data_IF_265451933812
#
_entry.id   IF_265451933812
#
_cell.length_a   1.000
_cell.length_b   1.000
_cell.length_c   1.000
_cell.angle_alpha   90.00
_cell.angle_beta   90.00
_cell.angle_gamma   90.00
#
_symmetry.space_group_name_H-M   'P 1'
#
loop_
_entity.id
_entity.type
_entity.pdbx_description
1 polymer ?
#
# COMPACT_ATOMS: atom_id res chain seq x y z
N UNK A 1 57.99 -2.54 -2.44
CA UNK A 1 57.31 -2.99 -3.68
C UNK A 1 56.32 -4.09 -2.70
N UNK A 2 54.79 -3.76 -3.10
CA UNK A 2 53.74 -2.69 -3.55
C UNK A 2 53.04 -2.61 -2.49
N UNK A 3 52.61 -1.35 -2.26
CA UNK A 3 51.56 -0.78 -1.81
C UNK A 3 50.11 -1.13 -2.59
N UNK A 4 48.91 -1.35 -1.97
CA UNK A 4 48.02 -2.09 -2.50
C UNK A 4 46.34 -1.01 -2.18
N UNK A 5 46.45 -0.26 -2.69
CA UNK A 5 45.73 0.78 -2.64
C UNK A 5 44.04 0.40 -1.85
N UNK A 6 43.99 0.27 -0.74
CA UNK A 6 42.56 -0.46 -0.53
C UNK A 6 41.72 1.42 0.34
N UNK A 7 42.00 2.69 -0.65
CA UNK A 7 41.15 3.26 -0.10
C UNK A 7 39.86 3.74 -1.41
N UNK A 8 38.90 3.17 -0.72
CA UNK A 8 37.50 3.29 -1.49
C UNK A 8 36.54 2.93 -0.50
N UNK A 9 36.00 4.51 0.03
CA UNK A 9 34.77 4.42 0.91
C UNK A 9 35.63 4.66 2.35
N UNK A 10 36.33 5.81 2.71
CA UNK A 10 36.32 6.32 3.89
C UNK A 10 35.12 7.11 4.38
N UNK A 11 34.61 6.19 5.53
CA UNK A 11 33.29 6.60 6.23
C UNK A 11 34.25 7.97 7.60
N UNK A 12 33.62 8.86 6.82
CA UNK A 12 34.21 10.26 7.79
C UNK A 12 34.20 10.46 8.86
N UNK A 13 32.99 9.64 9.49
CA UNK A 13 32.77 9.71 11.11
C UNK A 13 32.21 8.63 11.94
N UNK A 14 33.50 7.58 12.66
CA UNK A 14 32.82 6.26 13.02
C UNK A 14 32.23 7.22 14.87
N UNK A 15 30.88 7.17 14.63
CA UNK A 15 30.12 7.84 15.58
C UNK A 15 29.84 6.34 16.45
N UNK A 16 30.29 6.75 18.11
CA UNK A 16 29.67 5.44 18.95
C UNK A 16 29.52 6.18 20.13
N UNK A 17 28.45 7.26 20.12
CA UNK A 17 27.80 7.68 20.69
C UNK A 17 26.44 6.35 20.97
N UNK A 18 26.18 6.31 22.29
CA UNK A 18 24.65 5.63 22.64
C UNK A 18 24.00 5.99 22.94
N UNK A 19 22.44 6.01 22.91
CA UNK A 19 21.03 6.54 23.19
C UNK A 19 20.20 5.33 23.62
N UNK A 20 20.49 5.41 25.11
CA UNK A 20 19.46 4.51 25.63
C UNK A 20 18.34 4.66 25.63
N UNK A 21 17.07 3.85 25.24
CA UNK A 21 15.79 4.57 25.10
C UNK A 21 15.35 4.66 26.80
N UNK A 22 14.98 5.92 26.77
CA UNK A 22 14.00 6.54 28.43
C UNK A 22 13.65 5.22 28.76
N UNK A 23 13.93 4.94 30.47
CA UNK A 23 13.46 3.92 31.07
C UNK A 23 12.02 3.59 30.93
N UNK A 24 10.95 4.99 31.11
CA UNK A 24 9.24 4.57 30.99
C UNK A 24 8.94 4.02 29.91
N UNK A 25 9.83 4.59 28.70
CA UNK A 25 9.46 3.86 27.36
C UNK A 25 9.59 2.40 27.34
N UNK A 26 11.15 2.33 27.33
CA UNK A 26 11.29 0.57 27.60
C UNK A 26 10.59 -0.08 28.93
N UNK A 27 10.12 0.23 29.62
CA UNK A 27 9.16 -0.66 30.29
C UNK A 27 7.33 -0.58 30.11
N UNK A 28 7.41 0.13 28.90
CA UNK A 28 5.68 -0.11 28.19
C UNK A 28 6.25 -0.66 26.95
N UNK A 29 7.28 -1.21 26.35
CA UNK A 29 7.85 -1.31 24.75
C UNK A 29 7.17 -2.85 25.21
N UNK A 30 6.65 -3.16 23.39
CA UNK A 30 6.47 -4.52 22.89
C UNK A 30 7.85 -5.35 23.16
N UNK A 31 8.66 -4.90 23.28
CA UNK A 31 10.30 -5.86 23.05
C UNK A 31 10.97 -4.57 23.50
N UNK A 32 12.04 -5.19 24.05
CA UNK A 32 13.15 -4.39 25.20
C UNK A 32 14.72 -4.88 25.12
N UNK A 33 14.19 -5.85 24.88
CA UNK A 33 15.57 -7.33 25.13
C UNK A 33 15.72 -8.06 23.42
N UNK A 34 16.39 -9.19 23.46
CA UNK A 34 16.79 -9.60 21.80
C UNK A 34 15.68 -10.67 22.05
N UNK A 35 14.85 -11.11 22.66
CA UNK A 35 14.48 -12.73 22.61
C UNK A 35 13.66 -12.63 21.06
N UNK A 36 13.30 -11.40 20.72
CA UNK A 36 12.44 -11.96 19.10
C UNK A 36 14.29 -12.48 18.20
N UNK A 37 15.19 -11.81 18.29
CA UNK A 37 16.19 -11.74 17.28
C UNK A 37 16.46 -13.56 18.01
N UNK A 38 16.86 -13.87 19.17
CA UNK A 38 17.54 -15.22 19.39
C UNK A 38 16.55 -16.20 19.04
N UNK A 39 15.70 -15.56 19.04
CA UNK A 39 14.08 -16.66 18.22
C UNK A 39 14.28 -16.88 17.34
N UNK A 40 14.25 -15.73 16.26
CA UNK A 40 14.66 -15.84 14.83
C UNK A 40 15.82 -16.63 14.30
N UNK A 41 17.03 -16.57 14.75
CA UNK A 41 18.06 -16.87 15.11
C UNK A 41 18.25 -18.45 15.24
N UNK A 42 17.44 -18.78 16.00
CA UNK A 42 17.61 -20.50 16.48
C UNK A 42 16.54 -21.41 15.51
N UNK A 43 15.51 -20.78 15.15
CA UNK A 43 14.55 -21.39 14.01
C UNK A 43 13.83 -19.91 13.43
N UNK A 44 14.37 -19.95 12.33
CA UNK A 44 14.06 -18.96 11.40
C UNK A 44 12.56 -19.14 10.52
N UNK A 45 12.57 -20.59 10.13
CA UNK A 45 10.97 -20.82 9.44
C UNK A 45 9.77 -20.74 10.57
N UNK A 46 10.09 -21.43 11.99
CA UNK A 46 9.62 -21.09 13.30
C UNK A 46 9.16 -20.04 13.63
N UNK A 47 9.93 -18.99 14.00
CA UNK A 47 9.93 -17.82 13.94
C UNK A 47 8.70 -17.10 13.06
N UNK A 48 8.64 -16.90 11.81
CA UNK A 48 8.12 -16.62 10.75
C UNK A 48 6.08 -17.36 10.70
N UNK A 49 6.79 -18.37 10.78
CA UNK A 49 5.41 -19.30 10.67
C UNK A 49 4.60 -18.90 11.83
N UNK A 50 4.92 -18.50 13.45
CA UNK A 50 4.17 -18.11 14.62
C UNK A 50 3.99 -16.82 14.65
N UNK A 51 4.90 -15.96 13.95
CA UNK A 51 4.23 -14.31 13.55
C UNK A 51 2.92 -14.44 12.46
N UNK A 52 3.38 -15.26 11.15
CA UNK A 52 2.14 -15.17 10.24
C UNK A 52 0.57 -15.79 10.99
N UNK A 53 1.10 -16.86 12.21
CA UNK A 53 -0.39 -17.11 12.78
C UNK A 53 -0.55 -16.47 13.61
N UNK A 54 -0.27 -15.79 14.34
CA UNK A 54 -0.42 -14.87 15.56
C UNK A 54 -1.03 -13.34 14.60
N UNK A 55 -0.43 -13.30 13.85
CA UNK A 55 -0.43 -11.28 13.24
C UNK A 55 -1.38 -11.54 12.14
N UNK A 56 -2.00 -12.68 11.38
CA UNK A 56 -2.43 -12.29 10.05
C UNK A 56 -3.63 -13.30 9.95
N UNK A 57 -5.04 -13.42 9.95
CA UNK A 57 -5.99 -14.68 9.60
C UNK A 57 -5.94 -15.06 8.24
N UNK A 58 -5.94 -16.26 8.70
CA UNK A 58 -5.42 -17.47 7.27
C UNK A 58 -7.04 -17.81 7.30
N UNK A 59 -7.66 -18.10 6.34
CA UNK A 59 -8.99 -19.19 5.49
C UNK A 59 -8.41 -20.65 5.82
N UNK A 60 -6.95 -20.62 5.14
CA UNK A 60 -6.72 -22.05 5.10
C UNK A 60 -5.14 -21.74 5.53
N UNK A 61 -4.61 -22.62 6.69
CA UNK A 61 -2.99 -22.67 6.96
C UNK A 61 -2.12 -23.28 6.01
N UNK A 62 -1.26 -22.91 6.15
CA UNK A 62 0.10 -23.18 5.26
C UNK A 62 0.33 -24.78 5.32
N UNK A 63 0.68 -25.45 4.26
CA UNK A 63 1.74 -26.91 4.16
C UNK A 63 2.66 -26.81 4.77
N UNK A 64 3.83 -25.64 4.12
CA UNK A 64 5.21 -25.48 3.83
C UNK A 64 5.45 -24.02 4.31
N UNK A 65 6.03 -23.94 5.01
CA UNK A 65 7.17 -22.36 5.31
C UNK A 65 7.46 -21.77 4.56
N UNK A 66 8.38 -22.14 4.03
CA UNK A 66 9.40 -21.62 3.01
C UNK A 66 9.97 -22.68 2.14
N UNK A 67 9.89 -22.27 1.20
CA UNK A 67 10.84 -22.88 -0.08
C UNK A 67 11.56 -21.55 -0.68
N UNK A 68 12.86 -21.80 -0.99
CA UNK A 68 14.06 -21.04 -1.11
C UNK A 68 14.81 -21.29 -2.29
N UNK A 69 14.28 -21.29 -3.66
CA UNK A 69 15.27 -21.88 -4.90
C UNK A 69 15.80 -20.51 -5.37
N UNK A 70 17.39 -19.83 -4.75
CA UNK A 70 17.73 -18.68 -4.79
C UNK A 70 18.05 -18.64 -6.36
N UNK A 71 17.48 -16.79 -6.72
CA UNK A 71 16.69 -15.86 -6.09
C UNK A 71 15.47 -15.85 -5.30
N UNK A 72 14.84 -17.35 -6.02
CA UNK A 72 13.50 -16.92 -6.00
C UNK A 72 12.81 -17.97 -3.93
N UNK A 73 12.15 -16.82 -3.92
CA UNK A 73 11.56 -17.39 -2.03
C UNK A 73 10.34 -17.39 -2.57
N UNK A 74 9.50 -18.56 -1.62
CA UNK A 74 7.84 -19.14 -1.10
C UNK A 74 8.23 -18.68 0.17
N UNK A 75 6.53 -18.12 0.45
CA UNK A 75 6.36 -18.35 2.07
C UNK A 75 4.57 -18.69 1.85
N UNK A 76 4.55 -19.32 3.22
CA UNK A 76 3.72 -20.13 3.25
C UNK A 76 2.68 -20.75 2.45
N UNK A 77 3.20 -21.43 1.52
CA UNK A 77 2.51 -22.50 0.28
C UNK A 77 1.61 -23.25 1.19
N UNK A 78 0.83 -23.31 0.36
CA UNK A 78 -0.92 -23.74 0.52
C UNK A 78 -1.35 -22.70 1.59
N UNK A 79 -1.49 -21.96 2.08
CA UNK A 79 -2.00 -21.43 2.77
C UNK A 79 -2.96 -20.31 1.55
N UNK A 80 -3.98 -19.66 2.65
CA UNK A 80 -4.90 -19.09 1.73
C UNK A 80 -5.16 -17.70 3.02
N UNK A 81 -5.22 -16.67 2.34
CA UNK A 81 -5.41 -15.62 2.95
C UNK A 81 -6.23 -14.52 2.28
N UNK A 82 -6.83 -13.40 3.41
CA UNK A 82 -7.49 -11.82 2.01
C UNK A 82 -6.86 -11.04 2.72
N UNK A 83 -5.85 -10.28 1.91
CA UNK A 83 -4.82 -9.06 2.93
C UNK A 83 -6.27 -7.69 2.78
N UNK A 84 -7.31 -7.47 2.19
CA UNK A 84 -8.38 -6.42 2.23
C UNK A 84 -9.05 -6.81 3.53
N UNK A 85 -9.23 -8.58 3.51
CA UNK A 85 -10.11 -8.47 4.87
C UNK A 85 -9.06 -8.80 6.42
N UNK A 86 -7.81 -9.01 6.02
CA UNK A 86 -7.15 -8.69 7.48
C UNK A 86 -6.84 -7.50 7.84
N UNK A 87 -6.79 -6.47 6.46
CA UNK A 87 -7.07 -4.89 7.01
C UNK A 87 -8.46 -4.44 7.10
N UNK A 88 -9.48 -5.11 7.32
CA UNK A 88 -10.58 -4.01 7.41
C UNK A 88 -11.59 -5.46 8.41
N UNK A 89 -11.93 -6.35 7.64
CA UNK A 89 -12.96 -7.32 7.55
C UNK A 89 -13.63 -7.54 8.89
N UNK A 90 -11.94 -8.17 9.47
CA UNK A 90 -11.79 -9.09 11.19
C UNK A 90 -11.89 -7.86 11.88
N UNK A 91 -11.57 -6.76 12.11
CA UNK A 91 -11.37 -5.91 12.86
C UNK A 91 -12.80 -4.73 12.80
N UNK A 92 -13.89 -5.16 11.95
CA UNK A 92 -14.86 -4.58 12.12
C UNK A 92 -15.57 -5.68 12.96
N UNK A 93 -15.48 -7.21 12.44
CA UNK A 93 -15.73 -8.23 13.17
C UNK A 93 -15.89 -8.52 14.25
N UNK A 94 -14.45 -7.80 14.98
CA UNK A 94 -14.06 -7.93 16.06
C UNK A 94 -14.50 -6.80 16.88
N UNK A 95 -15.33 -6.01 16.56
CA UNK A 95 -16.35 -4.77 17.28
C UNK A 95 -15.34 -3.59 16.78
N UNK A 96 -14.71 -3.56 16.63
CA UNK A 96 -13.62 -1.82 16.04
C UNK A 96 -14.21 -1.05 15.41
N UNK A 97 -15.52 -1.48 14.73
CA UNK A 97 -15.80 -1.24 13.24
C UNK A 97 -16.03 0.71 13.43
N UNK A 98 -16.30 1.02 14.51
CA UNK A 98 -16.34 2.66 15.05
C UNK A 98 -15.25 3.60 14.95
N UNK A 99 -14.19 2.62 15.33
CA UNK A 99 -12.53 3.10 15.30
C UNK A 99 -12.40 4.25 13.93
N UNK A 100 -11.87 4.99 13.98
CA UNK A 100 -11.27 5.54 13.23
C UNK A 100 -10.00 4.95 12.50
N UNK A 101 -10.13 4.87 11.15
CA UNK A 101 -9.15 4.16 10.27
C UNK A 101 -8.25 5.34 10.10
N UNK A 102 -8.72 6.04 9.44
CA UNK A 102 -7.43 7.18 8.41
C UNK A 102 -8.31 8.51 9.25
N UNK A 103 -7.46 9.69 9.79
CA UNK A 103 -7.93 11.28 10.04
C UNK A 103 -7.21 11.49 8.20
N UNK A 104 -7.69 11.66 7.75
CA UNK A 104 -7.43 12.43 6.02
C UNK A 104 -7.72 13.86 6.51
N UNK A 105 -6.38 14.24 5.82
CA UNK A 105 -6.43 15.90 5.95
C UNK A 105 -5.90 16.19 4.74
N UNK A 106 -6.73 16.49 3.70
CA UNK A 106 -6.35 17.88 2.76
C UNK A 106 -5.79 18.71 2.50
N UNK A 107 -4.53 19.21 1.47
CA UNK A 107 -3.95 20.23 1.65
C UNK A 107 -4.74 21.77 1.54
N UNK A 108 -6.25 22.16 1.43
CA UNK A 108 -6.56 22.99 1.50
C UNK A 108 -7.34 23.33 2.40
N UNK A 109 -7.50 22.18 3.53
CA UNK A 109 -7.76 22.48 4.90
C UNK A 109 -8.94 21.78 5.16
N UNK A 110 -9.19 21.18 3.70
CA UNK A 110 -10.76 19.74 4.16
C UNK A 110 -10.35 18.32 4.66
N UNK A 111 -11.11 18.00 5.58
CA UNK A 111 -10.57 16.79 6.35
C UNK A 111 -12.01 15.65 6.69
N UNK A 112 -11.33 14.67 6.63
CA UNK A 112 -12.21 13.44 7.20
C UNK A 112 -11.97 12.31 7.86
N UNK A 113 -12.70 11.96 8.39
CA UNK A 113 -12.12 11.03 9.53
C UNK A 113 -13.12 9.61 8.82
N UNK A 114 -12.55 8.51 9.11
CA UNK A 114 -13.03 7.61 8.18
C UNK A 114 -12.73 6.24 9.20
N UNK A 115 -14.06 5.98 9.22
CA UNK A 115 -13.94 4.61 10.05
C UNK A 115 -13.32 3.52 9.87
N UNK A 116 -13.43 2.44 10.70
CA UNK A 116 -12.96 0.88 9.75
C UNK A 116 -14.06 0.70 9.19
N UNK A 117 -15.41 0.85 9.46
CA UNK A 117 -16.76 0.35 8.67
C UNK A 117 -16.74 1.01 8.18
N UNK A 118 -17.00 2.61 7.61
CA UNK A 118 -16.78 3.40 6.72
C UNK A 118 -16.01 2.94 5.44
N UNK A 119 -14.60 2.37 5.81
CA UNK A 119 -13.42 2.15 5.09
C UNK A 119 -13.80 0.95 4.33
N UNK A 120 -14.57 -0.27 5.44
CA UNK A 120 -14.46 -1.44 4.80
C UNK A 120 -16.22 -0.95 3.75
N UNK A 121 -16.83 -0.43 4.15
CA UNK A 121 -17.84 0.03 2.75
C UNK A 121 -17.71 0.53 1.51
N UNK A 122 -16.37 1.57 1.72
CA UNK A 122 -15.93 2.12 0.49
C UNK A 122 -15.40 0.89 -0.35
N UNK A 123 -14.24 -0.26 0.11
CA UNK A 123 -13.77 -1.32 -0.24
C UNK A 123 -14.25 -1.84 -0.85
N UNK A 124 -15.42 -2.44 -0.31
CA UNK A 124 -16.76 -3.64 -0.81
C UNK A 124 -16.98 -2.63 -1.68
N UNK A 125 -17.59 -1.38 -2.09
CA UNK A 125 -18.05 -0.75 -3.40
C UNK A 125 -17.00 -0.63 -4.25
N UNK A 126 -15.84 -0.61 -4.08
CA UNK A 126 -15.21 -0.41 -5.48
C UNK A 126 -14.70 -1.61 -5.75
N UNK A 127 -14.43 -2.43 -4.83
CA UNK A 127 -14.17 -3.76 -5.41
C UNK A 127 -15.22 -4.41 -6.22
N UNK A 128 -16.65 -3.97 -6.24
CA UNK A 128 -17.80 -4.30 -7.08
C UNK A 128 -17.87 -3.63 -8.42
N UNK A 129 -17.51 -2.40 -8.43
CA UNK A 129 -17.35 -1.54 -9.09
C UNK A 129 -15.99 -1.88 -10.34
N UNK A 130 -15.28 -2.55 -9.90
CA UNK A 130 -14.28 -2.66 -10.24
C UNK A 130 -14.24 -4.22 -11.02
N UNK A 131 -15.10 -5.16 -10.89
CA UNK A 131 -15.80 -6.46 -11.37
C UNK A 131 -16.54 -6.22 -12.07
N UNK A 132 -17.16 -4.99 -12.29
CA UNK A 132 -18.29 -4.47 -12.81
C UNK A 132 -17.76 -3.86 -14.20
N UNK A 133 -16.44 -3.38 -14.25
CA UNK A 133 -15.78 -2.78 -15.29
C UNK A 133 -14.83 -3.98 -15.55
N UNK A 134 -15.22 -5.32 -15.08
CA UNK A 134 -14.18 -6.61 -16.12
C UNK A 134 -12.84 -6.76 -15.36
N UNK A 135 -12.86 -6.36 -14.22
CA UNK A 135 -11.55 -6.61 -13.62
C UNK A 135 -11.67 -8.00 -13.13
N UNK A 136 -10.71 -9.13 -13.11
CA UNK A 136 -10.29 -10.12 -12.83
C UNK A 136 -9.55 -10.86 -11.64
N UNK A 137 -9.46 -12.09 -11.14
CA UNK A 137 -8.30 -12.31 -10.29
C UNK A 137 -7.15 -12.29 -11.57
N UNK A 138 -5.98 -11.53 -10.93
CA UNK A 138 -4.56 -11.45 -12.09
C UNK A 138 -4.52 -10.35 -12.82
N UNK A 139 -5.59 -9.74 -12.85
CA UNK A 139 -5.63 -8.54 -13.80
C UNK A 139 -5.00 -7.37 -12.95
N UNK A 140 -4.03 -6.40 -13.64
CA UNK A 140 -3.93 -5.05 -13.65
C UNK A 140 -4.51 -3.95 -13.62
N UNK A 141 -4.35 -3.03 -12.37
CA UNK A 141 -5.04 -1.63 -11.91
C UNK A 141 -3.84 -1.34 -11.52
N UNK A 142 -3.64 0.22 -12.17
CA UNK A 142 -2.54 1.25 -12.32
C UNK A 142 -3.43 2.32 -11.38
N UNK A 143 -2.66 2.70 -10.43
CA UNK A 143 -2.93 3.76 -9.39
C UNK A 143 -2.74 4.81 -9.53
N UNK A 144 -2.88 5.86 -10.11
CA UNK A 144 -2.03 7.05 -10.33
C UNK A 144 -3.41 8.87 -9.78
N UNK A 145 -3.11 9.07 -8.32
CA UNK A 145 -3.69 9.08 -7.39
C UNK A 145 -2.69 10.05 -6.67
N UNK A 146 -3.28 11.22 -5.98
CA UNK A 146 -2.84 11.89 -4.96
C UNK A 146 -2.84 11.05 -3.96
N UNK A 147 -2.17 11.82 -2.81
CA UNK A 147 -2.51 11.41 -1.10
C UNK A 147 -3.57 11.74 -0.89
N UNK A 148 -4.98 10.88 -0.93
CA UNK A 148 -6.32 11.17 -0.68
C UNK A 148 -6.93 9.40 -0.66
N UNK A 149 -7.91 9.35 0.63
CA UNK A 149 -8.04 8.28 1.16
C UNK A 149 -8.24 6.85 -0.07
N UNK A 150 -9.37 7.59 -1.15
CA UNK A 150 -9.73 6.50 -2.58
C UNK A 150 -8.18 5.90 -3.07
N UNK A 151 -7.31 6.11 -2.59
CA UNK A 151 -5.94 5.67 -3.32
C UNK A 151 -5.79 3.91 -1.82
N UNK A 152 -5.96 4.21 -0.85
CA UNK A 152 -6.49 3.33 0.01
C UNK A 152 -7.59 2.57 -0.40
N UNK A 153 -8.55 3.32 -0.49
CA UNK A 153 -9.26 2.12 -1.37
C UNK A 153 -9.08 1.19 -2.45
N UNK A 154 -8.74 1.88 -3.24
CA UNK A 154 -8.28 1.32 -4.73
C UNK A 154 -7.28 0.26 -4.49
N UNK A 155 -6.38 0.82 -3.60
CA UNK A 155 -4.98 -0.76 -2.75
C UNK A 155 -5.86 -1.82 -2.72
N UNK A 156 -6.51 -1.48 -1.62
CA UNK A 156 -7.57 -2.47 -1.09
C UNK A 156 -8.47 -3.12 -1.96
N UNK A 157 -9.35 -2.69 -2.20
CA UNK A 157 -10.22 -3.11 -3.46
C UNK A 157 -9.92 -4.39 -4.16
N UNK A 158 -8.09 -3.71 -4.95
CA UNK A 158 -7.75 -5.03 -6.04
C UNK A 158 -7.20 -5.86 -4.76
N UNK A 159 -7.00 -5.83 -3.47
CA UNK A 159 -6.36 -6.61 -2.85
C UNK A 159 -7.12 -7.66 -2.78
N UNK A 160 -8.68 -6.95 -2.35
CA UNK A 160 -10.19 -8.09 -2.30
C UNK A 160 -10.52 -8.79 -3.41
N UNK A 161 -9.89 -9.16 -4.35
CA UNK A 161 -10.42 -9.13 -5.74
C UNK A 161 -9.14 -10.26 -5.88
N UNK A 162 -7.85 -10.10 -5.45
CA UNK A 162 -6.89 -10.76 -6.07
C UNK A 162 -6.57 -9.80 -7.55
N UNK A 163 -6.37 -8.93 -7.77
CA UNK A 163 -6.17 -8.00 -8.86
C UNK A 163 -4.97 -6.90 -8.14
N UNK A 164 -3.52 -7.76 -9.14
CA UNK A 164 -2.62 -6.83 -9.03
C UNK A 164 -2.30 -5.19 -8.99
N UNK A 165 -2.68 -4.47 -8.21
CA UNK A 165 -2.46 -3.12 -8.15
C UNK A 165 -0.99 -2.16 -8.49
N UNK A 166 -1.08 -1.52 -9.35
CA UNK A 166 0.88 -0.46 -9.40
C UNK A 166 0.00 0.66 -9.40
N UNK A 167 0.57 1.23 -8.21
CA UNK A 167 0.91 2.53 -7.55
C UNK A 167 1.96 3.63 -8.86
N UNK A 168 1.36 4.32 -9.09
CA UNK A 168 2.86 5.53 -9.78
C UNK A 168 2.59 6.64 -9.21
N UNK A 169 3.60 7.36 -8.13
CA UNK A 169 3.58 8.62 -7.80
C UNK A 169 2.93 9.67 -9.04
N UNK A 170 2.25 10.30 -8.49
CA UNK A 170 1.20 11.62 -9.07
C UNK A 170 2.36 12.33 -9.62
N UNK A 171 3.00 12.54 -9.30
CA UNK A 171 4.03 13.77 -9.81
C UNK A 171 4.65 13.09 -11.09
N UNK A 172 4.64 11.96 -11.58
CA UNK A 172 5.71 11.24 -12.30
C UNK A 172 5.15 11.63 -13.70
N UNK A 173 6.26 11.76 -15.06
CA UNK A 173 5.14 11.94 -16.39
C UNK A 173 4.49 11.17 -17.25
N UNK A 174 3.89 11.59 -18.08
CA UNK A 174 2.82 10.54 -18.75
C UNK A 174 3.68 9.50 -19.16
N UNK A 175 4.70 9.71 -19.88
CA UNK A 175 5.68 8.41 -20.52
C UNK A 175 6.10 7.44 -19.60
N UNK A 176 6.20 8.31 -18.11
CA UNK A 176 6.60 6.94 -17.22
C UNK A 176 5.81 6.16 -16.78
N UNK A 177 4.15 7.09 -16.78
CA UNK A 177 3.35 6.40 -16.41
C UNK A 177 2.92 5.20 -17.62
N UNK A 178 2.79 5.72 -18.86
CA UNK A 178 2.34 4.57 -20.08
C UNK A 178 3.72 3.63 -20.15
N UNK A 179 4.70 3.56 -19.92
CA UNK A 179 5.59 2.86 -19.73
C UNK A 179 5.44 1.30 -18.45
N UNK A 180 5.32 2.32 -17.87
CA UNK A 180 4.25 1.16 -16.65
C UNK A 180 3.15 0.40 -16.72
N UNK A 181 2.10 1.18 -17.75
CA UNK A 181 0.99 0.37 -18.12
C UNK A 181 1.40 -0.75 -19.19
N UNK A 182 2.03 -0.32 -19.78
CA UNK A 182 2.80 -1.23 -21.14
C UNK A 182 3.60 -2.50 -20.18
N UNK A 183 4.27 -2.34 -19.45
CA UNK A 183 5.12 -3.16 -18.14
C UNK A 183 4.15 -4.08 -17.75
N UNK A 184 3.13 -3.73 -17.25
CA UNK A 184 1.98 -4.11 -16.56
C UNK A 184 1.40 -4.86 -17.23
N UNK A 185 1.12 -4.64 -18.38
CA UNK A 185 -0.29 -5.06 -19.25
C UNK A 185 -1.33 -4.70 -18.61
N UNK A 186 -1.35 -3.36 -17.74
CA UNK A 186 -2.72 -3.07 -17.24
C UNK A 186 -3.93 -2.61 -17.86
N UNK A 187 -5.31 -3.34 -17.03
CA UNK A 187 -6.24 -2.92 -17.89
C UNK A 187 -7.03 -2.00 -17.49
N UNK A 188 -7.31 -0.88 -16.06
CA UNK A 188 -7.90 -0.08 -15.78
C UNK A 188 -6.50 0.74 -15.00
N UNK A 189 -7.05 1.96 -15.59
CA UNK A 189 -5.98 3.27 -14.97
C UNK A 189 -7.11 3.80 -13.50
N UNK A 190 -6.70 4.18 -12.88
CA UNK A 190 -7.41 4.84 -11.47
C UNK A 190 -6.62 5.99 -11.49
N UNK A 191 -7.36 7.14 -11.26
CA UNK A 191 -6.56 9.03 -11.31
C UNK A 191 -7.29 9.54 -11.28
N UNK A 192 -7.16 11.17 -10.69
CA UNK A 192 -8.68 11.83 -10.49
C UNK A 192 -7.82 13.61 -11.24
N UNK A 193 -8.95 13.75 -11.39
CA UNK A 193 -8.92 15.62 -12.27
C UNK A 193 -7.86 16.23 -11.93
N UNK A 194 -7.27 15.85 -10.99
CA UNK A 194 -6.19 17.12 -10.28
C UNK A 194 -5.63 16.56 -8.77
N UNK A 195 -4.97 16.97 -7.76
CA UNK A 195 -4.31 17.04 -6.68
C UNK A 195 -3.52 18.20 -6.31
N UNK A 196 -3.84 18.32 -5.08
CA UNK A 196 -3.27 19.58 -4.46
C UNK A 196 -1.53 19.53 -4.15
N UNK A 197 -0.63 20.14 -4.18
CA UNK A 197 0.38 20.34 -3.55
C UNK A 197 1.01 21.86 -3.94
N UNK A 198 1.90 22.24 -2.62
CA UNK A 198 1.73 23.38 -2.28
C UNK A 198 1.30 24.65 -2.73
N UNK A 199 -0.04 24.48 -2.26
CA UNK A 199 -1.05 25.63 -2.70
C UNK A 199 -2.02 25.58 -4.02
N UNK A 200 -1.29 24.50 -4.81
CA UNK A 200 -1.97 24.62 -6.34
C UNK A 200 -2.51 23.29 -6.81
N UNK A 201 -3.30 23.27 -7.37
CA UNK A 201 -3.82 22.08 -8.15
C UNK A 201 -2.76 21.99 -9.27
N UNK A 202 -2.02 20.90 -9.06
CA UNK A 202 -1.36 20.06 -10.44
C UNK A 202 -2.18 18.96 -11.08
N UNK A 203 -2.60 19.02 -12.45
CA UNK A 203 -3.44 18.55 -13.26
C UNK A 203 -3.03 16.76 -13.50
N UNK A 204 -3.92 15.68 -13.04
CA UNK A 204 -3.57 14.36 -13.01
C UNK A 204 -4.20 13.64 -14.44
N UNK A 205 -5.82 14.04 -14.50
CA UNK A 205 -5.88 13.67 -15.49
C UNK A 205 -5.79 13.52 -17.18
N UNK A 206 -5.10 15.30 -17.49
CA UNK A 206 -4.50 15.48 -18.95
C UNK A 206 -3.29 14.31 -18.94
N UNK A 207 -2.44 13.82 -18.22
CA UNK A 207 -1.24 12.88 -17.88
C UNK A 207 -1.73 11.86 -18.27
N UNK A 208 -3.04 11.19 -17.24
CA UNK A 208 -2.73 10.31 -17.78
C UNK A 208 -3.88 9.69 -19.11
N UNK A 209 -4.45 10.71 -19.93
CA UNK A 209 -5.01 11.00 -21.11
C UNK A 209 -3.73 10.53 -22.11
N UNK A 210 -2.52 11.25 -22.13
CA UNK A 210 -1.33 11.13 -22.98
C UNK A 210 -0.88 10.49 -22.82
N UNK A 211 -0.87 9.36 -21.57
CA UNK A 211 0.05 7.81 -21.21
C UNK A 211 -0.97 6.97 -21.57
N UNK A 212 -2.47 7.03 -21.56
CA UNK A 212 -3.43 6.00 -22.05
C UNK A 212 -3.06 5.70 -23.50
N UNK A 213 -3.24 7.02 -24.31
CA UNK A 213 -3.19 7.02 -25.99
C UNK A 213 -1.54 6.86 -26.24
N UNK A 214 -0.80 6.13 -25.70
CA UNK A 214 0.32 5.22 -25.94
C UNK A 214 0.58 3.86 -25.46
N UNK A 215 -0.80 3.65 -25.05
CA UNK A 215 -0.76 2.06 -24.56
C UNK A 215 -2.34 1.97 -25.65
N UNK A 216 -2.37 0.25 -25.12
CA UNK A 216 -3.34 -0.37 -26.13
C UNK A 216 -4.27 -1.04 -25.02
N UNK A 217 -3.90 -1.47 -23.43
CA UNK A 217 -4.08 -2.92 -22.54
C UNK A 217 -5.55 -2.02 -21.80
N UNK A 218 -5.14 -0.51 -21.78
CA UNK A 218 -6.69 0.28 -20.85
C UNK A 218 -8.10 -0.03 -21.27
N UNK A 219 -8.43 -0.66 -21.20
CA UNK A 219 -10.36 -0.39 -21.38
C UNK A 219 -11.17 0.47 -20.63
N UNK A 220 -11.08 0.81 -19.78
CA UNK A 220 -11.27 1.75 -18.45
C UNK A 220 -10.67 2.73 -17.72
N UNK A 221 -10.58 4.36 -17.54
CA UNK A 221 -10.31 5.24 -16.53
C UNK A 221 -11.21 5.32 -15.94
N UNK A 222 -10.87 5.46 -14.12
CA UNK A 222 -11.81 5.69 -13.30
C UNK A 222 -10.95 7.37 -12.72
N UNK A 223 -12.12 8.39 -12.88
CA UNK A 223 -11.52 9.49 -12.12
C UNK A 223 -12.38 9.98 -10.91
N UNK A 224 -11.25 10.53 -9.88
CA UNK A 224 -11.19 11.10 -8.59
C UNK A 224 -12.02 12.44 -8.83
N UNK A 225 -13.04 13.21 -8.59
CA UNK A 225 -12.57 14.78 -8.58
C UNK A 225 -12.27 15.42 -7.28
N UNK A 226 -10.89 15.49 -7.63
CA UNK A 226 -10.06 16.00 -6.18
C UNK A 226 -9.55 17.56 -6.20
N UNK A 227 -9.27 17.90 -7.53
CA UNK A 227 -8.98 19.34 -7.75
C UNK A 227 -9.83 20.50 -8.33
N UNK A 228 -10.79 19.81 -8.91
CA UNK A 228 -11.81 20.69 -9.00
C UNK A 228 -11.91 21.43 -10.48
N UNK A 229 -10.87 21.11 -11.24
CA UNK A 229 -9.86 20.98 -12.39
C UNK A 229 -11.10 20.70 -13.67
N UNK A 230 -11.32 21.97 -14.58
CA UNK A 230 -11.69 21.36 -15.76
C UNK A 230 -10.61 20.07 -16.10
N UNK A 231 -11.62 19.07 -17.01
CA UNK A 231 -10.83 17.75 -17.71
C UNK A 231 -11.67 17.27 -18.41
N UNK A 232 -10.97 17.06 -19.45
CA UNK A 232 -11.32 16.11 -20.88
C UNK A 232 -12.35 14.68 -20.07
N UNK A 233 -13.24 13.78 -20.63
CA UNK A 233 -13.67 13.06 -19.89
C UNK A 233 -14.36 12.21 -21.59
N UNK A 234 -13.51 10.99 -22.01
CA UNK A 234 -13.91 9.89 -22.99
C UNK A 234 -14.63 9.18 -22.77
N UNK A 235 -15.97 9.64 -23.52
CA UNK A 235 -16.96 8.83 -23.57
C UNK A 235 -16.86 7.33 -23.71
N UNK A 236 -17.56 6.32 -22.90
CA UNK A 236 -17.67 5.38 -22.98
C UNK A 236 -15.76 4.84 -22.25
N UNK A 237 -14.86 5.00 -22.03
CA UNK A 237 -13.88 5.12 -21.46
C UNK A 237 -13.90 5.30 -19.95
N UNK A 238 -13.70 6.49 -19.89
CA UNK A 238 -14.10 7.25 -18.64
C UNK A 238 -14.91 7.52 -18.02
N UNK A 239 -14.98 7.17 -16.87
CA UNK A 239 -15.98 7.12 -15.36
C UNK A 239 -15.50 7.91 -13.98
N UNK A 240 -16.67 8.83 -13.80
CA UNK A 240 -16.39 9.45 -12.32
C UNK A 240 -16.71 8.32 -11.37
N UNK A 241 -15.49 8.19 -10.49
CA UNK A 241 -15.53 7.78 -9.34
C UNK A 241 -17.05 7.45 -8.47
N UNK A 242 -17.09 8.87 -8.05
CA UNK A 242 -18.08 9.06 -7.30
C UNK A 242 -19.90 8.87 -8.07
N UNK A 243 -19.96 8.58 -9.04
CA UNK A 243 -20.88 8.46 -10.28
C UNK A 243 -21.34 6.87 -9.98
N UNK A 244 -19.97 5.90 -10.00
CA UNK A 244 -19.77 4.52 -9.92
C UNK A 244 -19.94 4.20 -8.76
N UNK A 245 -19.40 4.91 -8.01
CA UNK A 245 -19.37 4.19 -6.27
C UNK A 245 -21.32 4.64 -5.63
N UNK A 246 -21.99 5.39 -6.35
CA UNK A 246 -23.15 5.78 -5.85
C UNK A 246 -24.03 4.72 -6.28
N UNK A 247 -23.64 4.00 -7.46
CA UNK A 247 -24.72 2.84 -7.84
C UNK A 247 -24.10 1.63 -7.24
N UNK A 248 -22.80 1.29 -6.75
CA UNK A 248 -22.52 0.11 -6.52
C UNK A 248 -22.72 -0.51 -4.92
N UNK A 249 -23.37 -1.56 -4.91
CA UNK A 249 -23.26 -2.63 -4.10
C UNK A 249 -22.01 -2.76 -2.89
N UNK A 250 -22.66 -2.20 -1.49
CA UNK A 250 -21.57 -2.42 -0.21
C UNK A 250 -21.27 -3.91 0.28
N UNK A 251 -21.90 -5.17 -0.47
CA UNK A 251 -21.74 -6.30 -0.39
C UNK A 251 -20.68 -6.77 -1.13
N UNK A 252 -19.62 -7.14 -0.83
CA UNK A 252 -18.35 -7.58 -1.76
C UNK A 252 -17.62 -8.99 -0.77
N UNK A 253 -18.01 -9.99 -0.65
CA UNK A 253 -17.42 -10.77 0.29
C UNK A 253 -16.38 -11.26 -0.25
N UNK A 254 -15.27 -11.13 0.73
CA UNK A 254 -13.20 -11.25 0.78
C UNK A 254 -13.05 -13.19 0.15
N UNK A 255 -12.46 -12.81 -1.23
CA UNK A 255 -12.21 -13.97 -1.79
C UNK A 255 -10.86 -14.86 -1.04
N UNK A 256 -10.74 -15.55 -0.56
CA UNK A 256 -9.56 -16.46 -0.27
C UNK A 256 -8.62 -16.43 -1.53
N UNK A 257 -7.43 -16.09 -0.95
CA UNK A 257 -6.43 -15.98 -2.40
C UNK A 257 -5.29 -16.71 -1.44
N UNK A 258 -4.19 -17.10 -2.53
CA UNK A 258 -3.20 -17.85 -2.27
C UNK A 258 -2.11 -16.91 -1.98
N UNK A 259 -1.06 -17.89 -0.88
CA UNK A 259 0.16 -16.47 0.03
C UNK A 259 0.62 -16.11 -1.46
N UNK A 260 1.34 -17.06 -2.56
CA UNK A 260 2.10 -16.29 -3.31
C UNK A 260 1.29 -15.78 -4.83
N UNK A 261 0.06 -15.61 -4.22
CA UNK A 261 -0.41 -14.62 -5.42
C UNK A 261 0.07 -13.57 -5.68
N UNK A 262 0.15 -13.05 -6.58
CA UNK A 262 0.62 -11.63 -6.81
C UNK A 262 -0.12 -10.24 -5.92
N UNK A 263 0.10 -9.65 -5.13
CA UNK A 263 -0.45 -8.73 -4.28
C UNK A 263 -0.39 -7.02 -5.18
N UNK A 264 0.60 -6.84 -5.48
CA UNK A 264 1.51 -5.71 -6.40
C UNK A 264 2.18 -5.76 -7.17
N UNK A 265 2.50 -4.60 -8.03
CA UNK A 265 3.71 -4.49 -8.50
C UNK A 265 4.05 -3.32 -8.50
N UNK A 266 5.10 -2.70 -7.79
CA UNK A 266 6.15 -1.74 -7.79
C UNK A 266 7.12 -1.03 -8.24
N UNK A 267 7.30 -0.04 -9.17
CA UNK A 267 7.98 -0.09 -10.20
C UNK A 267 8.94 1.17 -9.26
N UNK A 268 10.24 0.22 -9.89
CA UNK A 268 11.99 1.47 -9.83
C UNK A 268 12.32 1.65 -10.63
N UNK A 269 13.19 3.03 -10.63
CA UNK A 269 14.11 3.55 -11.75
C UNK A 269 15.41 2.85 -11.37
N UNK A 270 15.18 1.45 -12.51
CA UNK A 270 16.55 1.20 -12.54
C UNK A 270 17.56 1.61 -13.18
N UNK A 271 19.11 1.38 -13.35
CA UNK A 271 19.95 1.74 -13.74
C UNK A 271 19.98 1.96 -15.20
N UNK A 272 19.54 0.48 -15.77
CA UNK A 272 19.57 0.05 -17.36
C UNK A 272 18.23 1.02 -17.95
N UNK A 273 17.25 1.71 -18.06
CA UNK A 273 16.78 2.92 -18.64
C UNK A 273 15.11 1.89 -18.91
N UNK A 274 15.12 1.10 -18.55
CA UNK A 274 12.98 0.57 -18.49
C UNK A 274 13.21 0.57 -17.28
N UNK A 275 11.52 1.10 -16.47
CA UNK A 275 11.73 0.66 -14.78
C UNK A 275 11.22 -0.86 -14.60
N UNK A 276 11.41 -1.56 -13.21
CA UNK A 276 11.44 -3.03 -13.28
C UNK A 276 10.29 -2.71 -12.46
N UNK A 277 9.04 -3.62 -12.86
CA UNK A 277 8.17 -3.95 -11.53
C UNK A 277 8.66 -4.93 -10.46
N UNK A 278 8.83 -4.48 -9.01
CA UNK A 278 9.41 -5.31 -8.18
C UNK A 278 7.29 -5.94 -7.74
N UNK A 279 7.66 -7.12 -7.29
CA UNK A 279 6.65 -8.41 -7.42
C UNK A 279 6.59 -8.36 -5.88
N UNK A 280 5.50 -8.64 -4.63
CA UNK A 280 4.88 -8.51 -3.76
C UNK A 280 4.05 -9.52 -3.56
N UNK A 281 3.72 -10.41 -3.08
CA UNK A 281 3.22 -11.61 -2.82
C UNK A 281 2.42 -11.24 -1.54
N UNK A 282 0.96 -12.17 -1.48
CA UNK A 282 0.18 -11.36 -0.57
C UNK A 282 0.51 -11.89 0.68
N UNK A 283 1.16 -12.95 1.16
CA UNK A 283 0.99 -13.89 2.42
C UNK A 283 2.73 -13.28 3.15
N UNK A 284 3.66 -13.37 2.66
CA UNK A 284 4.82 -12.98 3.03
C UNK A 284 4.78 -11.79 3.37
N UNK A 285 4.39 -10.78 2.28
CA UNK A 285 4.70 -9.41 2.72
C UNK A 285 3.52 -8.86 3.68
N UNK A 286 2.12 -9.36 3.52
CA UNK A 286 1.24 -8.53 5.06
C UNK A 286 2.38 -9.29 6.29
N UNK A 287 2.68 -10.30 6.13
CA UNK A 287 3.31 -10.96 7.76
C UNK A 287 4.15 -9.97 8.28
N UNK A 288 5.11 -9.72 7.09
CA UNK A 288 6.17 -9.06 7.40
C UNK A 288 5.85 -7.61 7.86
N UNK A 289 5.27 -6.98 6.87
CA UNK A 289 4.59 -5.02 6.96
C UNK A 289 3.53 -5.09 8.77
N UNK A 290 2.86 -5.93 8.43
CA UNK A 290 2.21 -6.13 10.26
C UNK A 290 3.20 -6.55 11.40
N UNK A 291 3.85 -7.54 11.41
CA UNK A 291 5.15 -7.74 12.42
C UNK A 291 6.07 -6.53 12.76
N UNK A 292 6.68 -5.91 11.47
CA UNK A 292 7.56 -5.09 11.46
C UNK A 292 6.58 -3.50 12.01
N UNK A 293 5.32 -2.85 11.32
CA UNK A 293 5.06 -1.96 11.90
C UNK A 293 4.92 -2.25 13.21
N UNK A 294 4.06 -3.12 14.11
CA UNK A 294 4.13 -3.39 15.01
C UNK A 294 4.96 -3.36 16.02
N UNK A 295 6.31 -4.10 15.89
CA UNK A 295 7.48 -4.15 17.20
C UNK A 295 8.10 -3.31 16.83
N UNK A 296 8.65 -2.46 15.53
CA UNK A 296 9.36 -1.53 15.15
C UNK A 296 9.09 -0.31 15.80
N UNK A 297 7.85 0.05 14.95
CA UNK A 297 7.04 1.15 15.93
C UNK A 297 6.65 1.42 17.21
N UNK A 298 6.86 0.07 17.93
CA UNK A 298 6.28 0.34 19.59
C UNK A 298 4.93 0.04 19.32
N UNK A 299 3.53 -0.27 18.41
CA UNK A 299 2.54 -0.19 17.89
C UNK A 299 1.67 -0.51 19.25
N UNK A 300 0.79 0.29 20.04
CA UNK A 300 -0.14 0.08 20.97
C UNK A 300 -1.34 0.80 20.15
N UNK A 301 -2.60 -0.12 19.24
CA UNK A 301 -3.62 0.23 18.87
C UNK A 301 -4.23 1.05 19.26
N UNK A 302 -4.68 0.72 20.74
CA UNK A 302 -5.82 1.12 21.61
C UNK A 302 -5.33 2.67 22.03
N UNK A 303 -3.79 3.04 21.54
CA UNK A 303 -3.91 4.45 22.09
C UNK A 303 -3.21 5.13 21.36
N UNK A 304 -2.49 4.71 20.23
CA UNK A 304 -1.49 5.35 19.48
C UNK A 304 -2.65 5.92 18.29
N UNK A 305 -2.07 7.13 17.47
CA UNK A 305 -2.27 7.33 16.23
C UNK A 305 -1.54 7.58 15.49
N UNK A 306 -1.29 6.82 14.21
CA UNK A 306 0.16 6.66 13.98
C UNK A 306 0.40 7.55 12.78
N UNK A 307 1.64 8.23 12.17
CA UNK A 307 1.44 8.96 11.09
C UNK A 307 2.86 8.80 10.38
N UNK A 308 2.98 8.49 8.93
CA UNK A 308 3.57 8.31 7.80
C UNK A 308 3.24 9.27 7.14
N UNK A 309 4.61 10.06 6.79
CA UNK A 309 4.30 11.57 6.04
C UNK A 309 5.03 10.79 4.51
N UNK A 310 5.22 9.80 4.10
CA UNK A 310 5.41 9.50 3.09
C UNK A 310 4.25 9.29 1.73
N UNK A 311 4.53 8.85 1.05
CA UNK A 311 3.47 8.77 -0.31
C UNK A 311 3.09 7.75 -0.65
N UNK A 312 1.99 7.07 -0.73
CA UNK A 312 1.37 5.56 -1.17
C UNK A 312 1.86 4.81 -3.02
N UNK A 313 3.12 6.36 -3.16
CA UNK A 313 3.10 5.66 -4.93
C UNK A 313 4.98 5.38 -4.65
N UNK A 314 5.21 5.11 -3.17
CA UNK A 314 6.67 4.43 -2.50
C UNK A 314 5.48 3.19 -1.76
N UNK A 315 7.25 2.36 -1.95
CA UNK A 315 7.03 1.35 -0.54
C UNK A 315 6.90 1.08 0.58
N UNK A 316 7.16 2.61 1.47
CA UNK A 316 7.14 3.48 2.79
C UNK A 316 5.59 3.55 2.44
N UNK A 317 5.07 4.01 1.78
CA UNK A 317 3.55 4.53 2.00
C UNK A 317 2.90 2.65 1.57
N UNK A 318 3.28 1.88 1.01
CA UNK A 318 2.67 0.69 0.62
C UNK A 318 2.57 -0.41 2.23
N UNK A 319 3.58 -0.07 2.72
CA UNK A 319 4.35 -1.27 3.96
C UNK A 319 3.18 -0.04 5.26
N UNK A 320 3.49 1.06 5.43
CA UNK A 320 3.78 1.56 6.30
C UNK A 320 2.40 3.07 6.07
N UNK A 321 1.55 3.14 5.13
CA UNK A 321 0.37 4.01 5.36
C UNK A 321 -0.97 3.01 4.68
N UNK A 322 -0.97 1.95 4.37
CA UNK A 322 -2.09 1.57 3.96
C UNK A 322 -1.81 -0.35 4.71
N UNK A 323 -0.45 -1.35 4.47
CA UNK A 323 -0.94 -2.48 4.79
C UNK A 323 -1.08 -2.53 6.07
N UNK A 324 0.55 -2.32 6.75
CA UNK A 324 0.98 -2.20 8.35
C UNK A 324 -0.28 -1.91 9.08
N UNK A 325 -0.09 -0.26 8.93
CA UNK A 325 -1.14 0.20 9.82
C UNK A 325 -2.67 -0.81 10.16
N UNK A 326 -3.31 -0.57 9.15
CA UNK A 326 -4.55 -0.91 8.66
C UNK A 326 -4.66 -2.52 9.16
N UNK A 327 -3.53 -3.19 9.00
CA UNK A 327 -3.62 -4.39 9.10
C UNK A 327 -3.31 -4.42 11.42
N UNK A 328 -2.94 -3.86 11.91
CA UNK A 328 -2.82 -4.37 12.95
C UNK A 328 -3.46 -3.11 13.67
N UNK A 329 -4.99 -3.14 12.64
CA UNK A 329 -6.12 -1.83 13.56
C UNK A 329 -5.65 -0.51 14.26
N UNK A 330 -4.60 0.01 13.46
CA UNK A 330 -4.50 1.30 14.04
C UNK A 330 -4.66 2.62 13.60
N UNK A 331 -5.18 3.52 14.36
CA UNK A 331 -5.83 4.77 13.39
C UNK A 331 -4.67 5.80 13.21
N UNK A 332 -4.73 6.36 11.95
CA UNK A 332 -3.63 6.85 11.51
C UNK A 332 -3.64 8.06 10.91
N UNK A 333 -2.47 9.02 10.27
CA UNK A 333 -2.72 10.36 9.36
C UNK A 333 -2.62 10.02 8.04
N UNK A 334 -3.42 10.39 6.98
CA UNK A 334 -3.34 10.25 5.69
C UNK A 334 -3.01 12.39 5.65
N UNK A 335 -2.10 12.55 4.97
CA UNK A 335 -1.97 14.10 4.40
C UNK A 335 -1.46 13.83 2.91
N UNK A 336 -2.53 14.83 2.70
CA UNK A 336 -2.25 15.28 1.05
C UNK A 336 -1.07 16.42 1.01
N UNK A 337 -0.84 17.01 1.44
CA UNK A 337 0.45 18.31 1.21
C UNK A 337 1.88 17.70 1.50
N UNK A 338 2.32 19.28 2.16
CA UNK A 338 3.63 18.96 2.29
C UNK A 338 4.05 19.87 3.48
N UNK A 339 5.32 18.86 4.24
CA UNK A 339 5.48 19.94 5.60
C UNK A 339 5.72 21.33 5.51
N UNK A 340 5.76 22.19 4.15
CA UNK A 340 6.60 23.43 4.65
C UNK A 340 5.74 24.37 3.83
N UNK A 341 4.29 24.11 3.44
CA UNK A 341 3.55 24.76 3.05
C UNK A 341 2.18 24.55 4.21
N UNK A 342 1.61 26.28 4.85
CA UNK A 342 1.92 27.57 3.72
C UNK A 342 3.00 28.06 3.90
N UNK A 343 3.57 28.37 5.01
CA UNK A 343 4.98 28.95 5.37
C UNK A 343 6.50 28.15 5.53
N UNK A 344 6.72 28.10 4.28
CA UNK A 344 8.05 27.55 3.98
C UNK A 344 9.03 27.63 5.09
#
# INVERSE_FOLDING_TARGET
MSEGNQQSIEALSAEHRMFPPPAEFAAGALTNDRTLFDEADADHEGFWARQAAELVEWTTPWDTVLEWNLPYSKWFLGGQLNVSANCLDRHVAAGIGDKVAIHWEGEPGDSRAITYAEMLDEVQKFANVLKGLGVEKGDRVMIYLPMIPEAAVAMLACARIGAPHSVVFGGFSAQSLADRIDDADAKIVITADGGYRRGSVFPLKPAADEAVEKTSSIEHVVVVKRGGNEVEMVDGRDHWYHDLMDGASPDCPAVPHDSEDLLFLLYTSGTTGKPKGIMHTMGGYLTHTTYTHKYVFDLHPDTDVYWCTADVGWITGHSYIVYGPMSNGCTQVMYEGVPNYPEN
#
